data_IF_338232254068
#
_entry.id   IF_338232254068
#
_cell.length_a   1.000
_cell.length_b   1.000
_cell.length_c   1.000
_cell.angle_alpha   90.00
_cell.angle_beta   90.00
_cell.angle_gamma   90.00
#
_symmetry.space_group_name_H-M   'P 1'
#
loop_
_entity.id
_entity.type
_entity.pdbx_description
1 polymer ?
#
# COMPACT_ATOMS: atom_id res chain seq x y z
N UNK A 1 -37.07 2.76 0.54
CA UNK A 1 -37.01 2.51 1.65
C UNK A 1 -36.23 2.23 2.78
N UNK A 2 -35.78 2.79 3.55
CA UNK A 2 -34.50 3.27 4.67
C UNK A 2 -35.03 1.77 5.35
N UNK A 3 -33.60 1.35 5.70
CA UNK A 3 -33.70 0.79 7.25
C UNK A 3 -32.16 0.94 7.80
N UNK A 4 -32.42 1.81 8.65
CA UNK A 4 -31.83 2.42 9.59
C UNK A 4 -32.60 1.46 11.21
N UNK A 5 -31.98 0.50 11.64
CA UNK A 5 -31.88 0.49 13.56
C UNK A 5 -31.61 -1.30 13.56
N UNK A 6 -31.09 -0.72 14.29
CA UNK A 6 -30.61 -2.15 15.68
C UNK A 6 -29.12 -1.78 16.16
N UNK A 7 -29.10 -0.50 16.86
CA UNK A 7 -28.30 -1.24 18.33
C UNK A 7 -29.05 -0.99 19.72
N UNK A 8 -29.12 -2.15 20.34
CA UNK A 8 -29.06 -2.43 21.98
C UNK A 8 -29.00 -3.62 21.82
N UNK A 9 -28.09 -3.81 23.18
CA UNK A 9 -27.59 -4.74 24.05
C UNK A 9 -26.46 -4.59 25.04
N UNK A 10 -27.32 -4.04 26.31
CA UNK A 10 -26.04 -3.92 27.61
C UNK A 10 -25.07 -4.79 27.88
N UNK A 11 -23.88 -4.69 28.51
CA UNK A 11 -23.15 -5.56 29.32
C UNK A 11 -23.65 -6.00 30.25
N UNK A 12 -22.87 -7.28 30.78
CA UNK A 12 -23.18 -7.77 32.52
C UNK A 12 -21.42 -7.52 32.76
N UNK A 13 -20.96 -6.65 33.34
CA UNK A 13 -20.03 -7.26 34.80
C UNK A 13 -20.10 -8.25 35.37
N UNK A 14 -18.81 -9.22 35.57
CA UNK A 14 -18.27 -9.65 36.75
C UNK A 14 -17.05 -9.78 37.29
N UNK A 15 -17.00 -9.42 38.46
CA UNK A 15 -15.67 -8.87 39.17
C UNK A 15 -14.70 -10.15 39.91
N UNK A 16 -13.64 -10.31 39.56
CA UNK A 16 -12.63 -10.52 40.74
C UNK A 16 -12.33 -11.80 41.21
N UNK A 17 -11.80 -12.52 41.11
CA UNK A 17 -10.37 -12.75 42.20
C UNK A 17 -9.20 -13.72 41.87
N UNK A 18 -8.11 -13.13 42.01
CA UNK A 18 -6.86 -13.85 42.78
C UNK A 18 -5.97 -14.71 41.69
N UNK A 19 -4.86 -14.17 41.64
CA UNK A 19 -3.51 -14.49 41.26
C UNK A 19 -3.02 -15.98 41.70
N UNK A 20 -2.03 -16.31 40.85
CA UNK A 20 -1.27 -17.52 41.07
C UNK A 20 0.00 -17.52 39.84
N UNK A 21 1.11 -17.43 40.16
CA UNK A 21 2.52 -16.74 39.56
C UNK A 21 2.49 -18.23 38.91
N UNK A 22 2.88 -17.52 37.79
CA UNK A 22 3.49 -19.22 36.78
C UNK A 22 5.14 -18.48 36.43
N UNK A 23 5.92 -19.75 36.57
CA UNK A 23 7.53 -19.66 37.11
C UNK A 23 7.60 -19.46 35.19
N UNK A 24 9.25 -19.32 35.36
CA UNK A 24 9.72 -18.57 34.31
C UNK A 24 9.86 -19.56 33.25
N UNK A 25 8.96 -19.25 31.92
CA UNK A 25 9.24 -20.40 30.76
C UNK A 25 10.94 -20.12 30.08
N UNK A 26 11.21 -20.90 30.16
CA UNK A 26 12.61 -21.22 28.84
C UNK A 26 12.29 -20.83 27.80
N UNK A 27 13.02 -19.95 27.11
CA UNK A 27 12.96 -19.72 25.40
C UNK A 27 13.17 -20.63 24.54
N UNK A 28 12.67 -22.02 24.60
CA UNK A 28 12.88 -22.00 23.22
C UNK A 28 12.13 -22.37 22.30
N UNK A 29 13.03 -22.48 21.11
CA UNK A 29 11.74 -22.24 19.62
C UNK A 29 11.46 -23.43 18.98
N UNK A 30 10.48 -23.79 18.88
CA UNK A 30 9.89 -25.23 18.22
C UNK A 30 9.87 -25.53 16.57
N UNK A 31 10.52 -26.70 16.26
CA UNK A 31 10.44 -27.25 14.90
C UNK A 31 9.10 -27.28 14.46
N UNK A 32 8.89 -26.95 13.60
CA UNK A 32 7.27 -27.27 13.27
C UNK A 32 7.22 -27.78 11.78
N UNK A 33 6.33 -28.61 11.28
CA UNK A 33 6.14 -29.06 10.14
C UNK A 33 4.61 -29.02 10.22
N UNK A 34 4.19 -28.99 8.87
CA UNK A 34 3.01 -28.49 8.17
C UNK A 34 1.69 -29.84 8.62
N UNK A 35 2.67 -31.23 8.72
CA UNK A 35 1.82 -32.66 8.87
C UNK A 35 1.89 -32.62 10.89
N UNK A 36 2.36 -31.86 11.97
CA UNK A 36 2.41 -32.05 13.02
C UNK A 36 3.05 -31.02 13.58
N UNK A 37 2.15 -30.08 14.91
CA UNK A 37 1.01 -29.66 14.64
C UNK A 37 0.07 -28.88 13.29
N UNK A 38 -1.32 -29.11 13.31
CA UNK A 38 -1.69 -28.33 12.00
C UNK A 38 -1.46 -26.78 12.43
N UNK A 39 -0.45 -26.21 11.27
CA UNK A 39 -0.86 -25.17 11.35
C UNK A 39 -2.21 -24.32 11.14
N UNK A 40 -2.51 -23.46 12.07
CA UNK A 40 -3.88 -22.94 12.22
C UNK A 40 -3.63 -21.67 11.18
N UNK A 41 -4.78 -21.65 10.10
CA UNK A 41 -4.47 -20.59 9.10
C UNK A 41 -6.01 -19.57 9.46
N UNK A 42 -5.96 -18.61 9.55
CA UNK A 42 -6.81 -17.52 9.87
C UNK A 42 -8.44 -18.16 8.95
N UNK A 43 -9.56 -18.12 9.42
CA UNK A 43 -10.89 -18.51 8.71
C UNK A 43 -11.20 -17.73 7.17
N UNK A 44 -10.90 -16.64 6.97
CA UNK A 44 -10.92 -15.34 6.14
C UNK A 44 -9.52 -15.48 5.14
N UNK A 45 -8.47 -16.25 5.56
CA UNK A 45 -7.37 -16.91 4.30
C UNK A 45 -7.82 -18.34 3.97
N UNK A 46 -8.76 -19.14 4.51
CA UNK A 46 -8.98 -20.12 3.76
C UNK A 46 -9.31 -20.44 2.50
N UNK A 47 -8.53 -21.25 1.74
CA UNK A 47 -8.75 -21.51 0.31
C UNK A 47 -8.33 -20.09 -0.70
N UNK A 48 -7.22 -19.13 0.42
CA UNK A 48 -7.23 -18.14 -0.48
C UNK A 48 -5.24 -17.85 -0.26
N UNK A 49 -4.67 -19.53 0.16
CA UNK A 49 -2.86 -19.55 0.61
C UNK A 49 -2.39 -20.49 -0.53
N UNK A 50 -1.61 -19.97 -0.96
CA UNK A 50 -1.07 -21.14 -2.16
C UNK A 50 -0.12 -21.75 -1.39
N UNK A 51 -0.31 -23.29 -2.14
CA UNK A 51 1.04 -24.54 -1.85
C UNK A 51 1.43 -24.68 -3.04
N UNK A 52 2.63 -25.18 -3.28
CA UNK A 52 3.59 -25.39 -4.21
C UNK A 52 3.72 -27.09 -4.55
N UNK A 53 4.07 -27.90 -2.71
CA UNK A 53 4.08 -29.40 -2.65
C UNK A 53 2.84 -29.68 -1.85
N UNK A 54 3.45 -30.88 -1.22
CA UNK A 54 2.65 -31.61 -0.56
C UNK A 54 0.99 -31.51 -0.08
N UNK A 55 0.18 -32.11 0.72
CA UNK A 55 -1.14 -32.96 0.19
C UNK A 55 -1.91 -31.72 0.27
N UNK A 56 -1.52 -30.40 0.27
CA UNK A 56 -2.14 -29.12 0.12
C UNK A 56 -1.96 -28.36 -0.80
N UNK A 57 -1.12 -28.92 -2.12
CA UNK A 57 -0.62 -28.36 -3.47
C UNK A 57 -1.89 -27.89 -4.34
N UNK A 58 -1.95 -26.45 -4.41
CA UNK A 58 -3.01 -26.18 -4.92
C UNK A 58 -2.62 -25.33 -6.45
N UNK A 59 -1.44 -25.22 -6.48
CA UNK A 59 -0.72 -24.17 -7.49
C UNK A 59 0.18 -24.85 -8.55
N UNK A 60 -0.36 -24.76 -10.00
CA UNK A 60 0.31 -25.48 -11.33
C UNK A 60 0.49 -24.12 -11.73
N UNK A 61 2.13 -24.26 -12.58
CA UNK A 61 2.85 -23.22 -13.31
C UNK A 61 2.58 -23.45 -14.81
N UNK A 62 1.29 -23.77 -14.59
CA UNK A 62 0.71 -23.73 -16.49
C UNK A 62 0.72 -22.17 -16.52
N UNK A 63 1.82 -22.06 -17.30
CA UNK A 63 2.15 -21.14 -18.18
C UNK A 63 1.36 -20.38 -18.83
N UNK A 64 0.43 -19.50 -18.96
CA UNK A 64 -0.08 -18.55 -20.20
C UNK A 64 -1.57 -18.22 -19.59
N UNK A 65 -1.74 -18.38 -18.09
CA UNK A 65 -3.42 -17.77 -18.17
C UNK A 65 -3.39 -16.07 -18.06
N UNK A 66 -4.32 -16.09 -19.33
CA UNK A 66 -4.37 -14.79 -20.27
C UNK A 66 -5.46 -14.15 -19.97
N UNK A 67 -6.26 -13.26 -19.06
CA UNK A 67 -7.31 -13.01 -18.92
C UNK A 67 -7.40 -11.78 -19.43
N UNK A 68 -8.26 -11.25 -20.48
CA UNK A 68 -8.75 -10.40 -21.09
C UNK A 68 -10.33 -10.04 -20.85
N UNK A 69 -9.92 -8.66 -19.84
CA UNK A 69 -11.13 -7.49 -19.67
C UNK A 69 -11.81 -6.40 -20.66
N UNK A 70 -12.98 -6.20 -20.83
CA UNK A 70 -13.35 -5.20 -21.90
C UNK A 70 -13.51 -4.24 -21.03
N UNK A 71 -12.70 -3.30 -21.22
CA UNK A 71 -13.31 -2.34 -20.75
C UNK A 71 -13.09 -1.00 -21.55
N UNK A 72 -14.59 0.25 -21.38
CA UNK A 72 -14.56 1.23 -22.59
C UNK A 72 -14.44 0.66 -23.70
N UNK A 73 -14.48 0.05 -24.48
CA UNK A 73 -14.40 -0.25 -26.05
C UNK A 73 -12.69 -0.70 -25.97
N UNK A 74 -11.75 -1.16 -24.90
CA UNK A 74 -10.89 -1.51 -25.35
C UNK A 74 -10.64 -2.95 -24.52
N UNK A 75 -9.39 -3.77 -24.86
CA UNK A 75 -9.13 -4.80 -24.54
C UNK A 75 -7.99 -5.16 -23.71
N UNK A 76 -8.17 -5.48 -22.55
CA UNK A 76 -7.15 -5.42 -21.21
C UNK A 76 -6.40 -6.37 -21.10
N UNK A 77 -5.61 -7.54 -22.02
CA UNK A 77 -5.20 -8.83 -21.13
C UNK A 77 -4.21 -8.46 -20.22
N UNK A 78 -4.18 -9.35 -19.46
CA UNK A 78 -3.47 -9.80 -17.93
C UNK A 78 -2.73 -11.24 -18.91
N UNK A 79 -1.73 -11.50 -18.60
CA UNK A 79 -0.80 -12.52 -19.11
C UNK A 79 -0.20 -12.88 -17.75
N UNK A 80 -0.58 -13.62 -16.75
CA UNK A 80 0.73 -14.21 -16.20
C UNK A 80 2.35 -14.78 -16.60
N UNK A 81 3.02 -14.36 -16.37
CA UNK A 81 4.40 -14.81 -16.81
C UNK A 81 5.15 -15.95 -16.36
N UNK A 82 5.34 -16.75 -16.34
CA UNK A 82 5.93 -17.99 -15.97
C UNK A 82 6.92 -17.86 -14.54
N UNK A 83 7.39 -16.48 -14.14
CA UNK A 83 7.68 -15.99 -12.98
C UNK A 83 7.26 -17.03 -11.55
N UNK A 84 8.25 -17.52 -10.76
CA UNK A 84 7.92 -18.67 -9.52
C UNK A 84 6.53 -17.24 -8.70
N UNK A 85 5.52 -17.52 -8.39
CA UNK A 85 4.57 -16.53 -7.61
C UNK A 85 5.61 -17.07 -5.94
N UNK A 86 5.68 -15.42 -5.55
CA UNK A 86 6.37 -15.00 -4.21
C UNK A 86 5.68 -15.62 -3.14
N UNK A 87 4.36 -15.79 -3.71
CA UNK A 87 3.88 -16.30 -1.88
C UNK A 87 3.32 -17.71 -1.66
N UNK A 88 3.68 -18.64 -2.50
CA UNK A 88 4.07 -19.88 -2.86
C UNK A 88 4.76 -20.04 -1.15
N UNK A 89 3.75 -21.49 -0.37
CA UNK A 89 4.10 -22.19 0.59
C UNK A 89 4.92 -23.98 0.08
N UNK A 90 5.89 -23.40 0.27
CA UNK A 90 6.61 -24.91 0.51
C UNK A 90 6.59 -25.68 1.81
N UNK A 91 5.70 -26.71 1.85
CA UNK A 91 5.36 -27.58 2.83
C UNK A 91 6.33 -28.15 3.33
N UNK A 92 7.47 -28.47 2.36
CA UNK A 92 8.82 -29.48 2.94
C UNK A 92 10.22 -28.53 3.46
N UNK A 93 10.13 -27.29 3.23
CA UNK A 93 10.86 -26.42 3.67
C UNK A 93 10.87 -26.27 5.27
N UNK A 94 12.59 -26.38 5.95
CA UNK A 94 11.88 -26.02 7.75
C UNK A 94 11.34 -24.91 7.89
N UNK A 95 10.53 -24.84 9.42
CA UNK A 95 10.03 -24.02 10.04
C UNK A 95 10.27 -24.04 11.82
N UNK A 96 10.97 -22.33 12.06
CA UNK A 96 11.10 -22.57 13.28
C UNK A 96 9.94 -21.65 13.85
N UNK A 97 9.41 -22.21 14.74
CA UNK A 97 8.10 -20.94 15.45
C UNK A 97 8.93 -20.22 16.30
N UNK A 98 9.30 -18.84 16.26
CA UNK A 98 10.20 -18.08 17.05
C UNK A 98 9.49 -18.39 18.33
N UNK A 99 10.02 -18.26 20.00
CA UNK A 99 9.45 -17.69 20.93
C UNK A 99 9.29 -16.02 21.26
N UNK A 100 10.21 -15.49 20.45
CA UNK A 100 9.82 -13.85 20.42
C UNK A 100 9.95 -13.15 19.01
N UNK A 101 9.25 -12.96 18.55
CA UNK A 101 8.71 -12.70 16.94
C UNK A 101 9.44 -11.24 16.74
N UNK A 102 9.66 -10.06 17.73
CA UNK A 102 10.57 -8.72 17.66
C UNK A 102 11.81 -9.04 17.50
N UNK A 103 12.62 -10.13 17.89
CA UNK A 103 13.86 -10.53 17.60
C UNK A 103 14.10 -11.03 16.36
N UNK A 104 13.37 -11.05 15.60
CA UNK A 104 13.21 -12.39 14.26
C UNK A 104 13.56 -10.71 12.95
N UNK A 105 14.54 -10.83 12.09
CA UNK A 105 14.88 -9.90 11.20
C UNK A 105 13.73 -9.50 10.23
N UNK A 106 13.60 -8.46 10.16
CA UNK A 106 12.41 -8.08 8.52
C UNK A 106 12.86 -9.06 7.32
N UNK A 107 12.21 -9.31 6.48
CA UNK A 107 12.61 -10.05 5.18
C UNK A 107 13.06 -8.67 4.53
N UNK A 108 13.65 -9.34 3.26
CA UNK A 108 14.15 -8.79 2.70
C UNK A 108 12.96 -7.57 1.30
N UNK A 109 13.83 -6.50 0.70
CA UNK A 109 12.83 -6.32 -0.11
C UNK A 109 12.37 -7.07 -0.98
N UNK A 110 11.36 -6.98 -1.68
CA UNK A 110 10.23 -8.29 -2.66
C UNK A 110 10.25 -9.36 -2.54
N UNK A 111 9.98 -9.76 -1.02
CA UNK A 111 10.35 -11.26 -0.51
C UNK A 111 9.24 -12.13 -0.70
N UNK A 112 10.02 -13.26 -1.03
CA UNK A 112 9.41 -14.26 -1.54
C UNK A 112 9.31 -15.49 -0.30
N UNK A 113 8.05 -16.31 -0.01
CA UNK A 113 8.36 -17.04 0.77
C UNK A 113 9.89 -18.20 1.09
N UNK A 114 9.91 -19.02 -0.48
CA UNK A 114 11.11 -19.63 -0.62
C UNK A 114 12.31 -19.08 -0.05
N UNK A 115 12.90 -17.72 -0.23
CA UNK A 115 13.68 -17.20 0.10
C UNK A 115 14.06 -16.66 1.96
N UNK A 116 12.76 -17.17 2.58
CA UNK A 116 12.60 -16.76 4.20
C UNK A 116 13.45 -17.67 5.15
N UNK A 117 14.25 -17.36 6.08
CA UNK A 117 15.10 -17.64 6.68
C UNK A 117 13.89 -18.98 7.98
N UNK A 118 14.01 -20.46 8.47
CA UNK A 118 13.50 -20.92 9.07
C UNK A 118 12.56 -20.05 10.07
N UNK A 119 13.21 -19.43 10.65
CA UNK A 119 12.37 -18.24 11.73
C UNK A 119 11.47 -17.31 11.19
N UNK A 120 11.75 -16.89 9.90
CA UNK A 120 11.16 -15.93 9.29
C UNK A 120 9.89 -16.56 8.80
N UNK A 121 10.05 -17.57 8.26
CA UNK A 121 8.63 -19.10 7.70
C UNK A 121 7.84 -19.05 8.84
N UNK A 122 8.54 -19.40 10.11
CA UNK A 122 7.72 -19.22 11.69
C UNK A 122 6.98 -17.81 11.92
N UNK A 123 7.73 -16.76 11.68
CA UNK A 123 6.50 -15.58 11.71
C UNK A 123 5.57 -15.38 10.74
N UNK A 124 5.99 -15.90 9.41
CA UNK A 124 4.88 -15.71 8.56
C UNK A 124 4.12 -16.70 8.70
N UNK A 125 4.29 -17.24 9.19
CA UNK A 125 3.22 -18.62 9.79
C UNK A 125 2.30 -18.04 10.94
N UNK A 126 2.50 -17.44 11.48
CA UNK A 126 1.90 -16.72 12.95
C UNK A 126 1.31 -15.56 11.84
N UNK A 127 1.61 -14.73 11.36
CA UNK A 127 0.58 -13.56 10.22
C UNK A 127 -0.44 -14.59 9.73
N UNK A 128 -0.26 -15.42 8.97
CA UNK A 128 -1.35 -16.45 8.66
C UNK A 128 -2.32 -16.79 9.50
N UNK A 129 -1.93 -16.54 11.13
CA UNK A 129 -3.04 -16.95 12.05
C UNK A 129 -3.96 -16.20 12.62
N UNK A 130 -3.22 -14.70 12.56
CA UNK A 130 -3.95 -13.50 12.69
C UNK A 130 -3.17 -12.35 11.97
N UNK A 131 -3.92 -11.97 10.36
CA UNK A 131 -3.17 -11.14 9.06
C UNK A 131 -3.22 -10.07 9.85
N UNK A 132 -4.01 -9.55 10.95
CA UNK A 132 -4.87 -8.31 10.95
C UNK A 132 -3.82 -7.61 12.42
N UNK A 133 -2.85 -8.61 12.99
CA UNK A 133 -2.00 -7.81 13.63
C UNK A 133 -0.78 -6.42 12.69
N UNK A 134 -1.12 -5.65 13.63
CA UNK A 134 -0.43 -4.34 12.99
C UNK A 134 0.75 -4.02 13.44
N UNK A 135 1.47 -4.78 14.25
CA UNK A 135 2.80 -5.05 14.48
C UNK A 135 3.70 -5.78 14.20
N UNK A 136 2.68 -6.59 13.30
CA UNK A 136 3.95 -7.86 12.22
C UNK A 136 4.81 -7.17 11.58
N UNK A 137 5.71 -7.21 11.10
CA UNK A 137 6.51 -6.31 9.74
C UNK A 137 5.70 -6.35 8.09
N UNK A 138 5.84 -5.53 7.60
CA UNK A 138 4.37 -5.35 6.41
C UNK A 138 5.53 -6.49 5.37
N UNK A 139 6.80 -6.58 5.53
CA UNK A 139 7.20 -7.62 4.11
C UNK A 139 6.62 -9.00 4.41
N UNK A 140 5.93 -9.45 5.60
CA UNK A 140 5.31 -10.25 5.39
C UNK A 140 4.18 -10.29 5.14
N UNK A 141 3.65 -9.18 5.32
CA UNK A 141 2.03 -9.16 4.69
C UNK A 141 2.29 -8.41 2.94
N UNK A 142 3.34 -8.06 2.69
CA UNK A 142 3.31 -8.31 1.16
C UNK A 142 3.69 -9.23 0.51
N UNK A 143 4.14 -10.49 1.23
CA UNK A 143 4.05 -11.88 0.79
C UNK A 143 2.58 -12.87 1.00
N UNK A 144 1.97 -12.26 1.75
CA UNK A 144 0.24 -12.86 1.54
C UNK A 144 -0.07 -11.93 0.58
N UNK A 145 -0.12 -10.54 0.57
CA UNK A 145 -0.69 -9.94 -0.59
C UNK A 145 -0.60 -10.17 -2.15
N UNK A 146 0.91 -10.50 -1.93
CA UNK A 146 0.93 -11.27 -3.67
C UNK A 146 0.36 -12.17 -3.56
N UNK A 147 -0.16 -13.37 -2.55
CA UNK A 147 -1.37 -14.38 -3.43
C UNK A 147 -2.59 -13.98 -3.26
N UNK A 148 -2.85 -12.87 -2.71
CA UNK A 148 -4.70 -12.36 -2.77
C UNK A 148 -4.49 -11.47 -4.30
N UNK A 149 -3.34 -10.89 -4.44
CA UNK A 149 -3.60 -9.99 -5.85
C UNK A 149 -3.39 -11.27 -7.35
N UNK A 150 -3.14 -12.61 -6.94
CA UNK A 150 -2.94 -13.63 -7.87
C UNK A 150 -4.86 -13.77 -7.70
N UNK A 151 -5.36 -14.37 -6.83
CA UNK A 151 -6.87 -14.85 -6.32
C UNK A 151 -7.49 -13.36 -6.83
N UNK A 152 -7.45 -12.15 -6.92
CA UNK A 152 -8.29 -11.20 -7.98
C UNK A 152 -8.22 -11.69 -8.83
N UNK A 153 -7.40 -11.67 -9.46
CA UNK A 153 -7.16 -12.17 -11.30
C UNK A 153 -8.11 -13.62 -11.46
N UNK A 154 -7.39 -14.53 -10.65
CA UNK A 154 -7.77 -16.26 -11.29
C UNK A 154 -8.47 -16.67 -10.45
N UNK A 155 -8.55 -16.12 -9.14
CA UNK A 155 -9.41 -17.07 -8.33
C UNK A 155 -10.30 -16.76 -7.27
N UNK A 156 -10.65 -16.86 -6.00
CA UNK A 156 -11.76 -16.47 -5.70
C UNK A 156 -11.62 -14.66 -5.35
N UNK A 157 -11.64 -13.99 -6.21
CA UNK A 157 -11.48 -12.54 -6.37
C UNK A 157 -12.52 -11.75 -4.95
N UNK A 158 -13.70 -12.46 -4.80
CA UNK A 158 -14.48 -11.86 -3.68
C UNK A 158 -13.61 -11.95 -2.13
N UNK A 159 -13.56 -13.31 -2.29
CA UNK A 159 -13.07 -13.65 -0.92
C UNK A 159 -11.73 -12.95 -0.67
N UNK A 160 -10.76 -12.59 -1.55
CA UNK A 160 -9.85 -12.13 -1.96
C UNK A 160 -9.47 -10.43 -0.77
N UNK A 161 -10.57 -9.59 -2.60
CA UNK A 161 -11.14 -8.20 -2.28
C UNK A 161 -11.41 -7.46 -0.44
N UNK A 162 -12.14 -8.57 0.04
CA UNK A 162 -12.77 -8.65 1.16
C UNK A 162 -11.48 -8.91 2.36
N UNK A 163 -10.44 -9.60 2.11
CA UNK A 163 -9.15 -9.78 3.41
C UNK A 163 -8.35 -8.47 2.41
N UNK A 164 -7.99 -8.02 1.68
CA UNK A 164 -7.72 -6.97 1.38
C UNK A 164 -8.15 -5.52 2.26
N UNK A 165 -9.53 -5.25 1.69
CA UNK A 165 -9.52 -4.53 2.38
C UNK A 165 -9.74 -4.53 4.24
N UNK A 166 -9.87 -5.73 5.18
CA UNK A 166 -9.73 -5.89 6.26
C UNK A 166 -8.22 -5.53 6.38
N UNK A 167 -6.95 -5.89 6.01
CA UNK A 167 -5.61 -5.62 6.02
C UNK A 167 -5.15 -4.28 5.47
N UNK A 168 -6.23 -3.53 4.52
CA UNK A 168 -5.72 -2.12 4.47
C UNK A 168 -6.18 -1.45 5.65
N UNK A 169 -7.35 -1.92 6.59
CA UNK A 169 -8.02 -0.71 7.66
C UNK A 169 -6.56 -0.92 8.79
N UNK A 170 -6.02 -1.75 8.41
CA UNK A 170 -5.58 -2.17 10.07
C UNK A 170 -3.52 -1.65 9.70
N UNK A 171 -3.15 -2.02 8.81
CA UNK A 171 -1.90 -1.84 8.26
C UNK A 171 -1.61 -0.51 7.32
N UNK A 172 -0.82 0.46 8.43
CA UNK A 172 -0.85 1.53 7.36
C UNK A 172 0.40 1.93 6.74
N UNK A 173 0.78 1.15 6.28
CA UNK A 173 2.40 1.08 5.13
C UNK A 173 1.80 2.00 3.87
N UNK A 174 2.71 3.24 3.85
CA UNK A 174 2.05 4.01 2.64
C UNK A 174 1.95 2.78 1.01
N UNK A 175 3.66 2.45 1.21
CA UNK A 175 3.30 1.47 -0.07
C UNK A 175 2.58 0.44 -0.17
N UNK A 176 1.84 -0.55 0.84
CA UNK A 176 0.95 -1.32 0.57
C UNK A 176 -0.49 -0.87 0.61
N UNK A 177 -0.17 0.69 1.23
CA UNK A 177 -1.63 1.28 0.70
C UNK A 177 -1.58 1.73 -0.45
N UNK A 178 -1.06 2.08 -0.92
CA UNK A 178 -0.66 2.58 -2.54
C UNK A 178 -0.90 1.28 -3.45
N UNK A 179 -0.46 0.48 -3.16
CA UNK A 179 -0.36 -1.08 -4.43
C UNK A 179 -2.06 -1.67 -3.80
N UNK A 180 -2.47 -1.38 -2.64
CA UNK A 180 -3.66 -2.68 -2.82
C UNK A 180 -4.68 -1.61 -2.94
N UNK A 181 -5.23 -0.12 -2.79
CA UNK A 181 -6.15 0.63 -3.66
C UNK A 181 -5.58 0.46 -5.30
N UNK A 182 -4.59 0.86 -5.50
CA UNK A 182 -4.34 0.45 -7.08
C UNK A 182 -4.93 -0.55 -7.43
N UNK A 183 -5.18 -1.94 -6.81
CA UNK A 183 -5.22 -2.93 -7.49
C UNK A 183 -6.69 -3.31 -7.39
N UNK A 184 -7.61 -1.99 -6.05
CA UNK A 184 -8.98 -2.44 -5.57
C UNK A 184 -10.00 -1.66 -7.12
N UNK A 185 -8.97 -0.98 -7.27
CA UNK A 185 -9.76 0.19 -8.39
C UNK A 185 -9.42 -0.07 -9.95
N UNK A 186 -8.71 -1.40 -10.32
CA UNK A 186 -8.00 -1.79 -11.78
C UNK A 186 -9.05 -2.78 -11.56
N UNK A 187 -9.27 -4.09 -10.19
CA UNK A 187 -10.35 -5.22 -10.27
C UNK A 187 -11.57 -4.87 -10.28
N UNK A 188 -11.89 -3.41 -9.99
CA UNK A 188 -13.24 -2.69 -9.62
C UNK A 188 -14.03 -2.84 -11.51
N UNK A 189 -12.54 -1.70 -11.91
CA UNK A 189 -12.97 -1.91 -13.60
C UNK A 189 -13.03 -2.82 -14.68
N UNK A 190 -11.97 -3.70 -14.49
CA UNK A 190 -11.56 -4.73 -15.02
C UNK A 190 -13.22 -5.52 -15.06
N UNK A 191 -13.42 -6.12 -13.37
CA UNK A 191 -14.88 -6.56 -13.43
C UNK A 191 -16.39 -6.18 -13.80
N UNK A 192 -16.48 -4.74 -14.18
CA UNK A 192 -17.18 -3.68 -14.54
C UNK A 192 -18.32 -3.83 -13.17
N UNK A 193 -17.87 -4.31 -11.66
CA UNK A 193 -18.87 -4.35 -10.76
C UNK A 193 -18.38 -2.97 -10.13
N UNK A 194 -20.04 -1.97 -10.18
CA UNK A 194 -20.06 -1.12 -8.80
C UNK A 194 -20.00 -1.38 -7.55
N UNK A 195 -20.19 -2.46 -6.87
CA UNK A 195 -20.32 -2.88 -5.43
C UNK A 195 -18.70 -3.07 -4.88
N UNK A 196 -17.54 -3.32 -6.04
CA UNK A 196 -16.65 -3.29 -5.34
C UNK A 196 -16.08 -2.55 -5.27
N UNK A 197 -16.68 -1.43 -6.35
CA UNK A 197 -15.76 0.34 -6.09
C UNK A 197 -16.43 1.02 -5.15
N UNK A 198 -17.57 0.60 -4.53
CA UNK A 198 -18.39 0.88 -3.67
C UNK A 198 -17.54 0.74 -2.23
N UNK A 199 -18.02 -0.64 -2.09
CA UNK A 199 -17.11 -1.67 -0.86
C UNK A 199 -15.75 -0.80 -0.65
N UNK A 200 -14.69 -0.81 -1.56
CA UNK A 200 -13.20 0.05 -1.38
C UNK A 200 -13.89 1.78 -0.96
N UNK A 201 -14.30 2.13 -1.43
CA UNK A 201 -14.82 3.57 -1.37
C UNK A 201 -15.58 3.73 0.14
N UNK A 202 -16.60 2.58 0.55
CA UNK A 202 -16.78 2.98 1.82
C UNK A 202 -15.97 2.74 2.93
N UNK A 203 -14.84 2.38 2.43
CA UNK A 203 -13.59 1.57 3.63
C UNK A 203 -12.74 2.56 3.37
N UNK A 204 -12.79 3.32 3.43
CA UNK A 204 -11.81 4.60 3.47
C UNK A 204 -12.51 5.59 4.37
N UNK A 205 -12.17 5.53 5.71
CA UNK A 205 -12.35 5.94 7.24
C UNK A 205 -11.10 7.06 7.59
N UNK A 206 -9.79 6.51 7.34
CA UNK A 206 -8.79 6.77 7.88
C UNK A 206 -8.02 7.34 7.10
N UNK A 207 -7.34 8.45 7.98
CA UNK A 207 -6.51 9.04 6.61
C UNK A 207 -5.23 8.83 5.52
N UNK A 208 -4.50 7.86 6.59
CA UNK A 208 -3.62 6.78 6.01
C UNK A 208 -4.20 6.13 4.89
N UNK A 209 -5.43 5.83 4.39
CA UNK A 209 -6.01 4.47 3.86
C UNK A 209 -6.12 5.43 1.97
N UNK A 210 -5.59 7.08 2.42
CA UNK A 210 -5.85 7.83 0.89
C UNK A 210 -3.97 7.64 0.70
N UNK A 211 -3.34 6.86 1.05
CA UNK A 211 -2.18 6.54 0.57
C UNK A 211 -1.91 6.49 -0.77
N UNK A 212 -2.68 6.57 -1.71
CA UNK A 212 -2.85 6.09 -3.48
C UNK A 212 -3.00 7.82 -4.07
N UNK A 213 -3.24 7.28 -5.77
CA UNK A 213 -3.08 8.32 -6.44
C UNK A 213 -4.19 8.98 -6.36
N UNK A 214 -3.97 10.27 -6.37
CA UNK A 214 -5.57 11.18 -6.82
C UNK A 214 -6.18 10.70 -8.41
N UNK A 215 -5.10 10.39 -9.01
CA UNK A 215 -5.90 10.18 -10.75
C UNK A 215 -6.84 8.86 -10.41
N UNK A 216 -5.88 7.85 -9.59
CA UNK A 216 -7.17 6.78 -9.74
C UNK A 216 -7.91 6.78 -8.89
N UNK A 217 -8.08 7.57 -7.96
CA UNK A 217 -9.24 7.80 -6.86
C UNK A 217 -10.50 8.86 -7.69
N UNK A 218 -9.65 9.77 -8.88
CA UNK A 218 -11.00 10.05 -9.68
C UNK A 218 -11.26 9.46 -10.97
N UNK A 219 -10.57 8.57 -11.23
CA UNK A 219 -11.12 7.57 -12.65
C UNK A 219 -12.45 6.33 -11.75
N UNK A 220 -12.01 6.47 -10.41
CA UNK A 220 -12.51 4.76 -10.13
C UNK A 220 -14.24 6.00 -9.65
N UNK A 221 -13.92 6.82 -8.95
CA UNK A 221 -15.00 8.01 -9.29
C UNK A 221 -15.84 8.24 -10.24
N UNK A 222 -15.65 8.52 -11.27
CA UNK A 222 -15.51 8.56 -12.53
C UNK A 222 -16.65 7.65 -12.98
N UNK A 223 -15.52 6.56 -13.11
CA UNK A 223 -15.84 5.20 -13.63
C UNK A 223 -17.16 4.55 -12.99
N UNK A 224 -17.20 4.53 -12.25
CA UNK A 224 -18.62 3.88 -11.32
C UNK A 224 -19.78 5.53 -10.85
N UNK A 225 -19.94 6.40 -11.44
CA UNK A 225 -20.79 7.39 -10.90
C UNK A 225 -20.76 7.57 -9.95
N UNK A 226 -20.04 7.85 -8.89
CA UNK A 226 -19.54 8.10 -7.77
C UNK A 226 -19.51 9.39 -6.92
N UNK A 227 -20.46 9.97 -6.13
CA UNK A 227 -20.17 11.63 -6.14
C UNK A 227 -18.54 11.79 -4.79
N UNK A 228 -17.96 12.76 -5.34
CA UNK A 228 -17.04 13.29 -4.58
C UNK A 228 -17.64 14.53 -3.88
N UNK A 229 -16.75 14.40 -2.24
CA UNK A 229 -17.44 15.35 -1.22
C UNK A 229 -16.06 16.39 -1.32
N UNK A 230 -16.61 17.61 -0.59
CA UNK A 230 -16.05 18.52 -0.11
C UNK A 230 -14.48 18.06 0.76
N UNK A 231 -14.42 17.08 1.53
CA UNK A 231 -13.08 16.34 2.02
C UNK A 231 -12.34 16.13 0.90
N UNK A 232 -12.96 14.89 0.15
CA UNK A 232 -12.39 14.53 -1.66
C UNK A 232 -11.90 15.65 -1.79
N UNK A 233 -12.40 16.97 -2.27
CA UNK A 233 -11.86 17.78 -3.52
C UNK A 233 -10.67 18.20 -1.99
N UNK A 234 -10.75 18.91 -1.05
CA UNK A 234 -9.98 19.75 -0.16
C UNK A 234 -8.40 18.51 -0.15
N UNK A 235 -8.72 17.64 0.25
CA UNK A 235 -7.28 16.54 0.01
C UNK A 235 -6.68 16.32 -0.77
N UNK A 236 -7.44 16.92 -2.27
CA UNK A 236 -6.39 17.27 -3.56
C UNK A 236 -6.71 18.45 -3.78
N UNK A 237 -6.32 19.40 -3.23
CA UNK A 237 -6.75 20.61 -3.46
C UNK A 237 -5.13 21.47 -4.50
N UNK A 238 -4.05 20.69 -4.00
CA UNK A 238 -3.20 21.06 -4.80
C UNK A 238 -3.32 20.35 -6.11
N UNK A 239 -3.40 19.37 -6.33
CA UNK A 239 -4.03 18.49 -7.97
C UNK A 239 -4.95 19.36 -8.43
N UNK A 240 -5.56 20.18 -8.24
CA UNK A 240 -6.36 21.14 -8.76
C UNK A 240 -6.14 22.82 -8.53
N UNK A 241 -4.72 22.78 -8.52
CA UNK A 241 -3.79 23.70 -8.68
C UNK A 241 -4.25 24.99 -7.47
N UNK A 242 -4.65 24.82 -6.20
CA UNK A 242 -4.76 25.49 -5.39
C UNK A 242 -4.17 25.66 -4.12
N UNK A 243 -3.05 26.25 -4.40
CA UNK A 243 -1.78 26.39 -3.30
C UNK A 243 -2.22 27.05 -1.73
N UNK A 244 -2.83 27.75 -1.57
CA UNK A 244 -3.33 28.58 -0.72
C UNK A 244 -3.83 27.73 0.26
N UNK A 245 -3.73 26.72 1.17
CA UNK A 245 -4.14 26.09 2.14
C UNK A 245 -4.05 26.48 3.29
N UNK A 246 -3.83 27.87 4.18
CA UNK A 246 -3.72 28.36 4.77
C UNK A 246 -4.69 28.05 5.97
N UNK A 247 -6.21 28.68 5.39
CA UNK A 247 -7.46 28.80 5.98
C UNK A 247 -7.64 26.75 6.25
N UNK A 248 -7.70 25.85 5.42
CA UNK A 248 -7.82 24.44 4.83
C UNK A 248 -7.11 24.14 6.53
N UNK A 249 -5.58 24.19 7.33
CA UNK A 249 -5.31 24.07 7.63
C UNK A 249 -5.41 24.42 8.89
N UNK A 250 -5.71 25.81 9.37
CA UNK A 250 -6.20 26.47 10.42
C UNK A 250 -7.58 26.27 10.98
N UNK A 251 -8.51 25.91 10.10
CA UNK A 251 -10.21 25.96 10.18
C UNK A 251 -10.59 24.90 9.17
N UNK A 252 -9.99 23.48 9.64
CA UNK A 252 -10.69 22.81 8.25
C UNK A 252 -12.03 22.05 8.27
N UNK A 253 -12.93 22.21 9.53
CA UNK A 253 -14.23 21.92 9.71
C UNK A 253 -14.98 23.15 8.76
N UNK A 254 -14.94 24.58 9.26
CA UNK A 254 -15.29 26.16 8.66
C UNK A 254 -15.02 25.47 7.42
N UNK A 255 -13.85 25.51 7.04
CA UNK A 255 -13.71 25.66 5.27
C UNK A 255 -14.28 24.53 4.67
N UNK A 256 -14.57 23.22 5.54
CA UNK A 256 -15.46 21.93 4.57
C UNK A 256 -17.06 22.46 4.70
N UNK A 257 -17.59 23.00 5.89
CA UNK A 257 -18.74 23.30 6.06
C UNK A 257 -18.98 24.26 4.95
N UNK A 258 -18.10 25.92 4.65
CA UNK A 258 -18.78 26.47 3.77
C UNK A 258 -18.38 25.92 2.41
N UNK A 259 -17.72 24.63 1.92
CA UNK A 259 -17.41 24.54 0.65
C UNK A 259 -18.46 23.71 -0.08
N UNK A 260 -19.21 22.58 1.49
CA UNK A 260 -20.32 21.72 0.89
C UNK A 260 -21.08 22.91 0.70
N UNK A 261 -21.54 23.71 1.18
CA UNK A 261 -22.41 24.89 0.99
C UNK A 261 -22.81 25.29 -0.61
N UNK A 262 -21.24 25.66 -0.75
CA UNK A 262 -21.43 26.31 -2.12
C UNK A 262 -21.19 25.18 -3.03
N UNK A 263 -20.88 24.08 -2.88
CA UNK A 263 -21.02 23.21 -3.43
C UNK A 263 -23.03 22.92 -4.02
N UNK A 264 -23.85 22.85 -2.27
CA UNK A 264 -24.82 22.62 -2.59
C UNK A 264 -25.77 23.97 -3.53
N UNK A 265 -25.08 25.03 -3.23
CA UNK A 265 -25.83 26.69 -3.87
C UNK A 265 -25.69 26.43 -5.56
N UNK A 266 -24.29 25.96 -6.11
CA UNK A 266 -24.26 25.35 -7.30
C UNK A 266 -24.62 24.24 -7.86
N UNK A 267 -24.82 22.80 -7.44
CA UNK A 267 -25.08 21.68 -8.20
C UNK A 267 -26.29 21.21 -7.13
N UNK A 268 -26.85 21.87 -6.09
CA UNK A 268 -28.05 21.21 -5.65
C UNK A 268 -28.24 20.02 -4.94
N UNK A 269 -26.67 19.54 -4.52
CA UNK A 269 -26.27 18.66 -3.86
C UNK A 269 -25.18 19.12 -3.13
N UNK A 270 -24.42 18.21 -1.85
CA UNK A 270 -23.25 18.62 -1.06
C UNK A 270 -22.27 17.76 -1.64
N UNK A 271 -22.50 17.01 -2.46
CA UNK A 271 -21.32 16.12 -3.42
C UNK A 271 -21.24 16.32 -5.04
N UNK A 272 -20.65 16.24 -5.69
CA UNK A 272 -20.46 16.40 -6.94
C UNK A 272 -19.60 14.91 -7.99
N UNK A 273 -20.73 14.84 -8.55
CA UNK A 273 -20.35 13.87 -9.89
C UNK A 273 -19.83 14.27 -11.14
N UNK A 274 -18.22 13.68 -10.95
CA UNK A 274 -17.46 14.03 -12.04
C UNK A 274 -18.28 13.92 -13.14
N UNK A 275 -18.91 13.33 -14.09
CA UNK A 275 -19.85 13.25 -15.17
C UNK A 275 -20.52 14.81 -15.25
N UNK A 276 -20.81 15.25 -14.33
CA UNK A 276 -21.28 16.83 -14.64
C UNK A 276 -20.45 17.70 -14.67
N UNK A 277 -19.33 17.24 -15.18
CA UNK A 277 -17.85 18.25 -15.13
C UNK A 277 -17.61 17.71 -16.54
N UNK A 278 -17.36 16.21 -16.53
CA UNK A 278 -16.36 15.81 -17.89
C UNK A 278 -17.22 15.05 -18.26
N UNK A 279 -17.49 14.91 -19.56
CA UNK A 279 -18.00 14.41 -20.55
C UNK A 279 -17.51 13.49 -21.23
N UNK A 280 -17.64 12.24 -22.33
CA UNK A 280 -16.91 11.18 -22.88
C UNK A 280 -16.10 12.18 -23.97
N UNK A 281 -16.45 13.39 -24.77
CA UNK A 281 -15.45 14.08 -25.41
C UNK A 281 -14.04 14.27 -24.78
N UNK A 282 -14.69 14.67 -23.20
CA UNK A 282 -13.50 15.64 -22.75
C UNK A 282 -12.25 14.29 -22.18
N UNK A 283 -12.87 12.99 -22.06
CA UNK A 283 -12.08 11.52 -21.55
C UNK A 283 -11.41 11.60 -22.89
N UNK A 284 -11.72 11.40 -24.14
CA UNK A 284 -11.39 10.81 -25.30
C UNK A 284 -9.78 11.52 -25.52
N UNK A 285 -9.79 12.71 -25.20
CA UNK A 285 -8.65 13.78 -25.28
C UNK A 285 -7.63 14.06 -24.39
N UNK A 286 -7.64 13.36 -22.89
CA UNK A 286 -7.14 13.18 -22.07
C UNK A 286 -5.23 12.18 -22.05
N UNK A 287 -4.33 12.27 -21.82
CA UNK A 287 -3.38 11.84 -21.89
C UNK A 287 -3.45 11.00 -21.13
N UNK A 288 -2.82 9.35 -21.42
CA UNK A 288 -2.87 7.98 -20.81
C UNK A 288 -1.29 8.23 -20.32
N UNK A 289 -1.41 7.57 -19.04
CA UNK A 289 -0.13 7.03 -18.42
C UNK A 289 -0.53 5.44 -18.24
N UNK A 290 0.72 4.94 -18.01
CA UNK A 290 0.87 3.68 -17.51
C UNK A 290 1.46 3.31 -16.19
N UNK A 291 0.05 2.82 -15.48
CA UNK A 291 0.38 2.54 -13.99
C UNK A 291 0.98 1.02 -13.60
N UNK A 292 2.22 0.91 -12.92
CA UNK A 292 1.91 -0.37 -12.63
C UNK A 292 1.09 -0.63 -11.31
N UNK A 293 0.17 -1.68 -11.71
CA UNK A 293 -0.53 -1.79 -10.72
C UNK A 293 -0.58 -2.61 -9.45
N UNK A 294 0.07 -3.71 -9.80
CA UNK A 294 0.45 -4.84 -8.73
C UNK A 294 1.89 -4.46 -8.21
N UNK A 295 1.71 -5.27 -6.87
CA UNK A 295 2.78 -5.34 -6.17
C UNK A 295 3.90 -6.41 -6.74
N UNK A 296 2.84 -7.68 -6.45
CA UNK A 296 3.22 -9.47 -7.21
C UNK A 296 4.52 -9.32 -8.24
N UNK A 297 5.00 -9.73 -7.90
CA UNK A 297 6.64 -9.44 -8.94
C UNK A 297 6.31 -10.60 -9.75
N UNK A 298 5.69 -11.74 -9.71
CA UNK A 298 5.36 -12.57 -10.72
C UNK A 298 4.23 -11.99 -12.23
N UNK A 299 4.24 -10.76 -11.67
CA UNK A 299 2.69 -10.36 -13.03
C UNK A 299 3.21 -8.71 -12.46
N UNK A 300 4.38 -8.27 -12.10
CA UNK A 300 4.53 -6.74 -12.29
C UNK A 300 5.12 -5.91 -13.16
N UNK A 301 5.49 -6.72 -14.63
CA UNK A 301 5.62 -6.10 -15.72
C UNK A 301 4.25 -6.13 -16.34
N UNK A 302 2.97 -5.65 -15.56
CA UNK A 302 1.88 -5.48 -16.19
C UNK A 302 1.38 -3.96 -16.35
N UNK A 303 1.69 -3.15 -17.16
CA UNK A 303 1.00 -1.92 -16.98
C UNK A 303 -0.18 -1.45 -17.68
N UNK A 304 -1.07 -0.74 -17.28
CA UNK A 304 -2.80 -0.26 -17.79
C UNK A 304 -2.36 1.01 -17.90
N UNK A 305 -3.18 1.27 -19.67
CA UNK A 305 -3.44 2.71 -19.92
C UNK A 305 -4.52 3.21 -19.52
N UNK A 306 -3.89 3.69 -18.70
CA UNK A 306 -5.65 4.59 -18.15
C UNK A 306 -5.57 6.65 -17.88
N UNK A 307 -6.37 6.86 -17.65
CA UNK A 307 -6.43 8.37 -18.70
C UNK A 307 -5.80 9.23 -17.46
N UNK A 308 -5.85 9.91 -17.75
CA UNK A 308 -5.22 11.08 -16.35
C UNK A 308 -6.07 12.41 -16.16
N UNK A 309 -7.09 11.61 -15.60
CA UNK A 309 -8.09 12.68 -15.49
C UNK A 309 -8.01 13.82 -14.51
N UNK A 310 -6.54 13.67 -13.49
CA UNK A 310 -6.03 14.67 -13.00
C UNK A 310 -5.63 16.02 -13.76
N UNK A 311 -5.39 15.34 -14.96
CA UNK A 311 -4.56 16.52 -15.74
C UNK A 311 -5.33 17.45 -16.76
N UNK A 312 -7.48 17.26 -16.72
CA UNK A 312 -8.08 18.12 -16.99
C UNK A 312 -8.32 19.04 -16.70
N UNK A 313 -7.71 19.95 -17.64
CA UNK A 313 -7.88 21.62 -18.00
C UNK A 313 -9.24 21.91 -17.07
N UNK A 314 -10.17 21.61 -17.71
CA UNK A 314 -11.65 21.86 -17.20
C UNK A 314 -12.14 21.79 -15.76
N UNK A 315 -11.61 20.14 -15.34
CA UNK A 315 -11.77 19.98 -14.22
C UNK A 315 -11.37 20.82 -13.24
N UNK A 316 -9.61 20.83 -13.21
CA UNK A 316 -8.79 21.43 -12.38
C UNK A 316 -9.57 22.73 -11.93
N UNK A 317 -9.95 23.88 -13.30
CA UNK A 317 -10.35 25.28 -13.15
C UNK A 317 -11.56 25.34 -12.83
N UNK A 318 -12.61 24.31 -12.99
CA UNK A 318 -14.22 24.22 -11.80
C UNK A 318 -13.38 24.24 -10.21
N UNK A 319 -13.25 22.85 -10.36
CA UNK A 319 -12.54 22.85 -8.57
C UNK A 319 -11.62 23.75 -8.33
N UNK A 320 -10.79 24.51 -8.68
CA UNK A 320 -9.79 25.50 -7.88
C UNK A 320 -11.19 26.72 -8.39
N UNK A 321 -11.61 27.36 -8.88
CA UNK A 321 -13.03 28.16 -8.62
C UNK A 321 -13.70 28.08 -7.23
N UNK A 322 -14.39 26.54 -7.02
CA UNK A 322 -14.55 26.27 -5.80
C UNK A 322 -13.68 25.97 -4.75
N UNK A 323 -12.92 25.82 -4.87
CA UNK A 323 -11.74 26.30 -3.62
C UNK A 323 -11.56 27.68 -3.00
N UNK A 324 -11.27 28.59 -4.54
CA UNK A 324 -10.77 29.76 -4.15
C UNK A 324 -11.72 30.65 -3.93
N UNK A 325 -13.23 30.48 -4.12
CA UNK A 325 -14.95 31.18 -3.43
C UNK A 325 -14.90 30.78 -2.34
N UNK A 326 -14.56 29.36 -1.65
CA UNK A 326 -14.42 28.85 -0.52
C UNK A 326 -13.67 29.92 0.46
N UNK A 327 -12.41 29.83 -0.05
CA UNK A 327 -10.97 30.71 0.67
C UNK A 327 -11.81 32.10 1.01
N UNK A 328 -12.16 33.02 -0.22
CA UNK A 328 -12.77 34.29 -0.02
C UNK A 328 -13.65 34.08 1.19
N UNK A 329 -14.57 32.82 1.21
CA UNK A 329 -16.03 33.37 2.26
C UNK A 329 -15.23 33.25 3.40
N UNK A 330 -14.26 32.39 3.93
CA UNK A 330 -13.71 32.11 5.00
C UNK A 330 -12.59 32.34 5.78
N UNK A 331 -12.36 33.37 4.47
CA UNK A 331 -11.61 34.44 4.52
C UNK A 331 -12.61 35.97 5.70
N UNK A 332 -13.69 35.98 4.85
CA UNK A 332 -14.60 37.18 5.95
C UNK A 332 -15.50 36.58 6.54
N UNK A 333 -15.30 35.30 7.00
CA UNK A 333 -15.90 34.53 8.17
C UNK A 333 -15.28 34.88 9.74
N UNK A 334 -13.85 34.50 8.93
CA UNK A 334 -13.06 34.40 10.25
C UNK A 334 -12.93 35.95 10.61
N UNK A 335 -12.66 37.28 9.62
CA UNK A 335 -12.48 38.23 9.71
C UNK A 335 -13.70 39.13 10.35
N UNK A 336 -15.25 38.75 10.16
CA UNK A 336 -16.33 38.96 11.01
C UNK A 336 -16.20 38.89 12.56
N UNK A 337 -15.82 36.87 12.55
CA UNK A 337 -15.47 36.23 14.10
C UNK A 337 -14.82 37.49 15.08
N UNK A 338 -13.33 37.70 14.27
CA UNK A 338 -12.45 38.26 14.72
C UNK A 338 -12.99 39.78 15.55
N UNK A 339 -14.00 40.76 14.93
CA UNK A 339 -14.22 41.63 15.12
C UNK A 339 -15.46 41.69 16.20
N UNK A 340 -16.08 40.56 16.35
CA UNK A 340 -16.85 39.84 17.28
C UNK A 340 -16.42 39.39 18.59
N UNK A 341 -15.29 39.47 18.55
CA UNK A 341 -14.50 38.56 19.83
C UNK A 341 -14.36 37.10 19.83
N UNK A 342 -14.95 36.39 18.31
CA UNK A 342 -14.72 34.79 18.93
C UNK A 342 -13.47 34.55 18.50
N UNK A 343 -13.28 34.85 17.97
CA UNK A 343 -11.33 33.89 17.67
C UNK A 343 -10.46 35.31 17.92
N UNK A 344 -9.52 35.05 18.86
CA UNK A 344 -8.71 35.96 19.66
C UNK A 344 -7.38 36.64 18.13
N UNK A 345 -7.65 37.49 18.38
CA UNK A 345 -6.68 39.01 17.76
C UNK A 345 -5.16 38.07 17.78
N UNK A 346 -4.71 37.13 18.26
CA UNK A 346 -3.40 36.74 17.66
C UNK A 346 -3.27 35.66 18.02
N UNK A 347 -2.49 34.62 17.26
CA UNK A 347 -1.65 33.90 16.88
C UNK A 347 -1.11 34.13 15.37
N UNK A 348 -0.22 35.20 15.23
CA UNK A 348 1.01 35.48 14.51
C UNK A 348 1.73 34.88 15.32
N UNK A 349 1.79 33.31 15.20
CA UNK A 349 2.71 32.53 15.37
C UNK A 349 3.53 32.60 14.01
N UNK A 350 4.30 33.39 13.81
CA UNK A 350 6.27 33.10 13.06
C UNK A 350 6.09 31.73 13.67
N UNK A 351 5.77 31.16 12.73
CA UNK A 351 6.13 29.05 13.06
C UNK A 351 8.21 29.34 13.03
N UNK A 352 8.22 29.01 14.63
CA UNK A 352 9.32 28.70 14.37
C UNK A 352 9.00 27.35 14.21
N UNK A 353 9.94 26.89 13.01
CA UNK A 353 9.59 25.50 12.44
C UNK A 353 9.96 24.63 13.56
N UNK A 354 9.25 24.12 13.98
CA UNK A 354 9.33 23.32 15.50
C UNK A 354 10.60 22.42 14.74
N UNK A 355 11.54 22.62 15.02
CA UNK A 355 12.87 21.65 14.79
C UNK A 355 12.66 20.41 14.89
N UNK A 356 13.09 19.28 14.30
CA UNK A 356 12.66 17.68 14.58
C UNK A 356 13.58 17.60 15.88
N UNK A 357 12.94 16.88 16.58
CA UNK A 357 14.51 16.26 17.50
C UNK A 357 14.67 14.83 17.06
N UNK A 358 16.05 15.07 17.28
CA UNK A 358 17.05 14.04 16.53
C UNK A 358 16.82 13.11 17.19
N UNK A 359 16.31 11.70 16.52
CA UNK A 359 16.55 10.77 17.09
C UNK A 359 17.90 9.70 16.80
N UNK A 360 18.28 9.49 17.75
CA UNK A 360 19.54 8.71 17.69
C UNK A 360 19.52 7.78 17.95
N UNK A 361 18.51 6.85 18.92
CA UNK A 361 18.14 6.04 18.22
C UNK A 361 17.86 5.00 17.26
N UNK A 362 16.94 5.82 16.25
CA UNK A 362 16.58 5.39 15.28
C UNK A 362 18.13 5.51 13.92
N UNK A 363 18.45 6.34 14.28
CA UNK A 363 19.93 6.75 13.77
C UNK A 363 20.84 5.77 14.21
N UNK A 364 21.03 5.05 15.06
CA UNK A 364 21.94 3.74 15.17
C UNK A 364 21.13 2.91 14.75
N UNK A 365 19.86 2.36 14.55
CA UNK A 365 19.23 1.45 13.87
C UNK A 365 19.71 1.38 12.58
N UNK A 366 19.44 2.45 12.10
CA UNK A 366 19.77 2.48 10.37
C UNK A 366 21.46 2.53 10.18
N UNK A 367 22.33 2.51 10.90
CA UNK A 367 23.66 2.30 10.71
C UNK A 367 23.75 1.26 10.82
N UNK A 368 23.53 0.56 11.96
CA UNK A 368 23.16 -1.12 12.66
C UNK A 368 22.93 -1.59 11.23
N UNK A 369 22.02 -1.81 10.73
CA UNK A 369 21.00 -2.45 9.32
C UNK A 369 22.01 -1.98 8.65
N UNK A 370 22.55 -0.85 7.96
CA UNK A 370 23.99 -0.84 7.28
C UNK A 370 24.97 -1.54 7.24
N UNK A 371 25.66 -1.94 8.65
CA UNK A 371 26.85 -2.83 8.84
C UNK A 371 26.63 -3.97 8.14
N UNK A 372 24.94 -4.55 8.70
CA UNK A 372 24.38 -5.85 8.51
C UNK A 372 24.27 -6.00 7.11
N UNK A 373 24.65 -5.34 6.25
CA UNK A 373 23.97 -5.74 4.59
C UNK A 373 24.81 -6.02 4.34
N UNK A 374 25.49 -7.10 5.03
CA UNK A 374 27.12 -7.50 3.74
C UNK A 374 26.38 -8.85 3.27
N UNK A 375 26.63 -8.56 1.82
CA UNK A 375 26.67 -9.16 0.54
C UNK A 375 25.40 -9.06 -0.09
N UNK A 376 24.34 -8.20 0.75
CA UNK A 376 22.89 -7.91 0.02
C UNK A 376 22.94 -6.30 -0.18
N UNK A 377 22.97 -6.47 -1.85
CA UNK A 377 23.56 -5.06 -2.28
C UNK A 377 21.98 -4.11 -2.54
N UNK A 378 20.78 -5.50 -2.59
CA UNK A 378 19.38 -4.75 -2.56
C UNK A 378 18.98 -3.90 -1.32
N UNK A 379 19.02 -5.05 0.13
CA UNK A 379 18.71 -4.46 1.34
C UNK A 379 19.80 -3.23 1.28
N UNK A 380 21.03 -3.14 0.90
CA UNK A 380 22.18 -2.15 1.30
C UNK A 380 21.49 -0.93 0.62
N UNK A 381 21.20 -0.73 -0.86
CA UNK A 381 20.46 0.11 -1.81
C UNK A 381 19.19 0.96 -0.22
N UNK A 382 18.40 -0.04 -0.09
CA UNK A 382 17.22 0.63 0.52
C UNK A 382 17.19 1.05 2.01
N UNK A 383 18.42 0.42 2.80
CA UNK A 383 18.86 0.77 3.51
C UNK A 383 19.60 2.46 3.33
N UNK A 384 20.13 2.65 2.69
CA UNK A 384 20.53 4.08 2.29
C UNK A 384 19.68 4.96 1.97
N UNK A 385 18.51 4.98 1.00
CA UNK A 385 17.15 5.40 0.78
C UNK A 385 16.45 5.72 2.17
N UNK A 386 16.89 4.85 3.21
CA UNK A 386 15.75 5.02 4.22
C UNK A 386 17.02 6.61 5.21
N UNK A 387 18.12 6.16 5.28
CA UNK A 387 18.84 7.29 5.58
C UNK A 387 19.15 8.31 4.82
N UNK A 388 19.30 8.14 3.66
CA UNK A 388 18.71 9.33 3.06
C UNK A 388 17.27 10.75 3.65
N UNK A 389 16.73 9.45 3.78
CA UNK A 389 14.99 10.43 3.99
C UNK A 389 15.63 10.99 5.60
N UNK A 390 16.08 9.94 6.56
CA UNK A 390 16.20 10.41 8.09
C UNK A 390 17.26 11.71 7.75
N UNK A 391 18.35 11.74 7.26
CA UNK A 391 18.96 12.96 7.12
C UNK A 391 18.66 14.21 6.42
N UNK A 392 17.91 14.00 5.63
CA UNK A 392 16.83 15.22 5.03
C UNK A 392 16.19 15.35 5.73
N UNK A 393 15.51 14.73 6.69
CA UNK A 393 14.50 15.05 7.31
C UNK A 393 15.01 16.08 8.81
N UNK A 394 16.40 15.79 9.02
CA UNK A 394 17.09 16.60 9.78
C UNK A 394 17.91 17.72 8.89
N UNK A 395 18.33 18.16 7.87
CA UNK A 395 18.89 19.06 7.46
C UNK A 395 18.58 20.41 7.72
N UNK A 396 17.39 20.74 8.27
CA UNK A 396 17.27 22.23 8.85
C UNK A 396 17.74 22.33 10.16
N UNK A 397 18.32 21.10 11.08
CA UNK A 397 18.86 21.60 12.53
C UNK A 397 20.56 21.92 12.47
N UNK A 398 21.18 21.17 11.30
CA UNK A 398 22.96 20.94 11.18
C UNK A 398 23.20 20.96 9.79
N UNK A 399 24.21 21.79 9.29
CA UNK A 399 24.72 20.93 7.72
C UNK A 399 25.11 19.72 7.35
N UNK A 400 25.63 19.81 8.54
CA UNK A 400 26.04 18.17 9.16
C UNK A 400 24.96 16.81 8.56
N UNK A 401 24.25 16.93 9.05
CA UNK A 401 22.84 16.44 8.51
C UNK A 401 22.34 16.23 6.72
N UNK A 402 22.44 17.19 6.14
CA UNK A 402 22.77 17.64 4.79
C UNK A 402 23.72 16.98 3.81
N UNK A 403 25.02 16.93 4.49
CA UNK A 403 26.32 16.03 4.30
C UNK A 403 26.03 14.76 4.31
N UNK A 404 25.47 14.29 5.03
CA UNK A 404 25.20 13.43 5.37
C UNK A 404 24.32 12.26 4.83
N UNK A 405 23.08 13.01 4.06
CA UNK A 405 22.07 12.81 2.87
C UNK A 405 22.80 12.81 1.73
N UNK A 406 23.64 13.74 1.24
CA UNK A 406 24.27 13.34 -0.04
C UNK A 406 25.29 12.46 0.20
N UNK A 407 26.39 12.32 0.63
CA UNK A 407 26.91 11.03 1.62
C UNK A 407 26.31 9.94 0.79
N UNK A 408 25.04 9.66 1.63
CA UNK A 408 24.68 8.46 1.13
C UNK A 408 23.46 8.22 -0.07
N UNK A 409 23.84 8.94 -0.81
CA UNK A 409 22.96 9.48 -1.80
C UNK A 409 24.02 9.06 -3.06
N UNK A 410 25.15 9.09 -2.53
CA UNK A 410 26.79 9.57 -3.65
C UNK A 410 27.00 7.69 -3.23
N UNK A 411 27.11 7.28 -2.17
CA UNK A 411 27.14 5.95 -1.76
C UNK A 411 26.12 4.94 -2.81
N UNK A 412 25.04 5.60 -2.58
CA UNK A 412 23.93 4.60 -3.65
C UNK A 412 24.00 4.33 -4.87
N UNK A 413 24.69 5.85 -5.37
CA UNK A 413 24.59 5.84 -7.03
C UNK A 413 25.50 4.91 -7.44
N UNK A 414 26.89 4.76 -6.55
CA UNK A 414 27.82 4.50 -6.98
C UNK A 414 27.67 2.44 -6.56
N UNK A 415 26.92 2.26 -6.24
CA UNK A 415 26.29 1.10 -5.72
C UNK A 415 25.23 0.25 -6.56
N UNK A 416 24.79 1.23 -7.51
CA UNK A 416 23.68 0.66 -8.34
C UNK A 416 24.39 -0.86 -9.64
N UNK A 417 25.37 -0.42 -10.29
CA UNK A 417 25.88 -1.17 -10.94
C UNK A 417 26.23 -2.82 -10.41
N UNK A 418 26.81 -2.73 -9.03
CA UNK A 418 27.17 -4.09 -8.65
C UNK A 418 25.90 -4.20 -8.16
N UNK A 419 24.77 -3.95 -7.74
CA UNK A 419 23.28 -4.36 -7.32
C UNK A 419 22.87 -5.21 -8.41
N UNK A 420 22.49 -4.60 -9.89
CA UNK A 420 21.92 -4.62 -10.91
C UNK A 420 22.75 -6.17 -11.35
N UNK A 421 24.03 -6.12 -11.19
CA UNK A 421 24.59 -7.60 -11.09
C UNK A 421 24.29 -8.96 -10.17
N UNK A 422 24.44 -7.93 -8.84
CA UNK A 422 23.72 -9.55 -8.10
C UNK A 422 22.71 -9.67 -8.50
N UNK A 423 21.75 -8.81 -8.64
CA UNK A 423 19.87 -9.26 -8.89
C UNK A 423 20.04 -10.31 -10.07
N UNK A 424 20.94 -10.06 -11.17
CA UNK A 424 20.84 -10.61 -12.16
C UNK A 424 21.25 -12.44 -11.94
N UNK A 425 22.28 -12.42 -10.90
CA UNK A 425 22.71 -13.73 -10.45
C UNK A 425 21.84 -14.14 -9.79
N UNK A 426 21.40 -13.41 -8.69
CA UNK A 426 19.97 -14.26 -8.01
C UNK A 426 18.82 -14.80 -8.75
N UNK A 427 18.71 -13.97 -8.95
CA UNK A 427 17.56 -14.83 -10.32
C UNK A 427 18.19 -15.93 -11.11
N UNK A 428 19.21 -16.10 -11.44
CA UNK A 428 19.58 -17.20 -12.41
C UNK A 428 19.72 -18.35 -11.83
N UNK A 429 20.70 -17.68 -10.12
CA UNK A 429 20.52 -19.06 -8.66
C UNK A 429 19.21 -19.63 -8.64
N UNK A 430 18.00 -18.71 -8.33
CA UNK A 430 16.63 -19.14 -8.05
C UNK A 430 16.23 -20.06 -8.90
N UNK A 431 16.25 -19.57 -10.74
CA UNK A 431 15.87 -20.24 -11.64
C UNK A 431 16.47 -21.80 -11.70
N UNK A 432 17.68 -21.81 -11.39
CA UNK A 432 18.94 -22.73 -11.16
C UNK A 432 17.79 -23.93 -10.24
N UNK A 433 17.68 -23.56 -8.82
CA UNK A 433 17.30 -24.71 -7.52
C UNK A 433 16.18 -24.68 -8.60
N UNK A 434 15.04 -23.71 -8.89
CA UNK A 434 13.67 -24.07 -9.02
C UNK A 434 13.93 -25.71 -10.28
N UNK A 435 14.42 -25.16 -11.09
CA UNK A 435 14.69 -26.53 -12.24
C UNK A 435 15.31 -27.63 -11.75
N UNK A 436 15.78 -27.48 -10.70
CA UNK A 436 16.47 -28.61 -10.19
C UNK A 436 15.38 -29.39 -8.55
N UNK A 437 14.67 -28.44 -8.29
CA UNK A 437 13.34 -29.23 -7.30
C UNK A 437 12.55 -29.85 -8.45
N UNK A 438 12.20 -29.24 -9.72
CA UNK A 438 11.09 -29.77 -10.51
C UNK A 438 11.62 -30.88 -11.30
N UNK A 439 12.79 -30.91 -11.14
CA UNK A 439 13.70 -32.32 -12.38
C UNK A 439 13.48 -31.76 -13.69
N UNK A 440 13.73 -30.53 -14.02
CA UNK A 440 13.48 -29.72 -15.74
C UNK A 440 14.98 -29.21 -15.73
N UNK A 441 15.17 -29.44 -16.98
CA UNK A 441 16.68 -29.48 -17.54
C UNK A 441 16.97 -27.36 -17.45
N UNK A 442 18.12 -26.52 -17.36
CA UNK A 442 18.32 -25.55 -17.26
C UNK A 442 19.30 -24.96 -18.29
N UNK A 443 19.19 -24.48 -19.41
CA UNK A 443 20.23 -24.23 -20.19
C UNK A 443 20.99 -22.81 -20.51
N UNK A 444 21.87 -23.02 -20.80
CA UNK A 444 23.25 -21.88 -21.17
C UNK A 444 22.06 -20.30 -21.80
N UNK A 445 21.12 -21.13 -22.59
CA UNK A 445 20.11 -20.39 -23.36
C UNK A 445 19.14 -19.28 -22.46
N UNK A 446 18.50 -20.17 -21.27
CA UNK A 446 17.69 -19.50 -20.81
C UNK A 446 18.43 -18.79 -19.30
N UNK A 447 19.51 -19.05 -19.30
CA UNK A 447 20.54 -18.13 -18.38
C UNK A 447 20.71 -16.95 -19.19
N UNK A 448 20.94 -16.52 -20.48
CA UNK A 448 21.16 -15.66 -21.69
C UNK A 448 20.03 -14.25 -21.75
N UNK A 449 18.71 -15.00 -20.98
CA UNK A 449 17.51 -14.29 -20.89
C UNK A 449 17.32 -13.07 -19.85
N UNK A 450 17.97 -13.76 -19.06
CA UNK A 450 17.91 -12.68 -17.25
C UNK A 450 19.15 -11.72 -17.97
N UNK A 451 20.00 -12.24 -17.94
CA UNK A 451 21.39 -10.85 -18.70
C UNK A 451 20.60 -9.85 -19.73
N UNK A 452 19.66 -10.53 -20.39
CA UNK A 452 19.17 -9.28 -21.91
C UNK A 452 18.11 -8.61 -21.43
N UNK A 453 16.97 -9.13 -20.24
CA UNK A 453 16.30 -8.41 -19.66
C UNK A 453 16.99 -6.83 -19.14
N UNK A 454 18.15 -6.57 -18.63
CA UNK A 454 18.47 -6.03 -17.34
C UNK A 454 19.45 -4.83 -18.62
N UNK A 455 19.68 -5.31 -19.75
CA UNK A 455 20.37 -3.99 -20.61
C UNK A 455 19.30 -3.75 -21.59
#
# INVERSE_FOLDING_TARGET
MGLFDIFNKKEEETSNLHGKNQPAQNHTNEIANFKNPPISIHEDLKNLIWFADGPLKNYTNENSERNTFHYNGYNITIQMTGQEEPSLIYTKQPIILPSDISKIERPPYFPTYSGLTPEQKGVYINLLQNPYNPNIDIGFVFILYYGLERHLLVGNYQKALNVIIKLRDVHSNKSFQSYSANALVLISMLKQKGEIALDFVNSIDKSFEYAFSDNLFLLCYLSFNLPISSKDIIRMAKTFEFSNVNYIKKYPELFEKVMENKIFDTYGQKKILLSNILNSEDLTKLPKQELPIFANTSIRDKSFPVPIISSSIKLKKILNEILTSTHEIVKEKITAMRKEGLIDKSIKQKNEKDLPKFDEKRENELLDSLNKTNGNLLQRHFTLISLQDFYYHYRDLDQKYLDNCIKYCLLDIESLAEMENQYINTEIARAKEYAEIMEIPFSTQEEKKYVKLAS
#
